data_IF_868739086900
#
_entry.id   IF_868739086900
#
_cell.length_a   1.000
_cell.length_b   1.000
_cell.length_c   1.000
_cell.angle_alpha   90.00
_cell.angle_beta   90.00
_cell.angle_gamma   90.00
#
_symmetry.space_group_name_H-M   'P 1'
#
loop_
_entity.id
_entity.type
_entity.pdbx_description
1 polymer ?
#
# COMPACT_ATOMS: atom_id res chain seq x y z
N UNK A 1 -4.64 27.73 39.41
CA UNK A 1 -5.87 26.92 38.37
C UNK A 1 -6.94 26.25 39.50
N UNK A 2 -8.00 26.10 39.01
CA UNK A 2 -9.04 25.04 39.73
C UNK A 2 -8.87 23.76 39.84
N UNK A 3 -9.49 23.14 40.09
CA UNK A 3 -9.85 21.45 40.09
C UNK A 3 -10.59 21.14 38.59
N UNK A 4 -11.38 22.23 38.56
CA UNK A 4 -12.39 22.24 36.97
C UNK A 4 -11.14 22.39 35.62
N UNK A 5 -9.92 23.23 35.89
CA UNK A 5 -9.30 23.46 35.53
C UNK A 5 -8.07 22.57 34.78
N UNK A 6 -7.62 21.65 36.27
CA UNK A 6 -6.82 20.96 35.91
C UNK A 6 -7.53 18.87 34.98
N UNK A 7 -8.80 18.77 35.62
CA UNK A 7 -9.55 17.82 34.63
C UNK A 7 -10.02 18.06 33.28
N UNK A 8 -9.98 19.68 32.59
CA UNK A 8 -10.54 19.83 31.70
C UNK A 8 -8.47 19.86 30.65
N UNK A 9 -7.80 19.95 31.43
CA UNK A 9 -6.49 19.97 30.97
C UNK A 9 -6.15 17.86 30.79
N UNK A 10 -6.55 17.26 32.06
CA UNK A 10 -6.20 16.16 31.67
C UNK A 10 -7.74 15.89 30.52
N UNK A 11 -8.73 15.96 30.53
CA UNK A 11 -9.37 15.29 29.29
C UNK A 11 -8.73 15.51 28.03
N UNK A 12 -8.07 16.88 27.73
CA UNK A 12 -7.08 17.03 26.49
C UNK A 12 -6.37 16.34 25.98
N UNK A 13 -5.36 16.20 27.67
CA UNK A 13 -4.41 15.26 27.02
C UNK A 13 -4.70 13.83 26.59
N UNK A 14 -6.17 12.95 27.24
CA UNK A 14 -6.66 11.89 26.70
C UNK A 14 -7.10 11.94 25.64
N UNK A 15 -8.01 12.94 25.34
CA UNK A 15 -8.03 13.10 23.93
C UNK A 15 -6.75 13.15 22.83
N UNK A 16 -5.69 13.68 23.05
CA UNK A 16 -4.90 13.82 22.05
C UNK A 16 -3.35 12.65 22.08
N UNK A 17 -3.77 11.97 23.65
CA UNK A 17 -3.31 10.26 23.36
C UNK A 17 -4.01 9.19 22.85
N UNK A 18 -5.86 9.60 22.90
CA UNK A 18 -6.14 8.65 21.69
C UNK A 18 -5.79 9.42 20.29
N UNK A 19 -6.01 10.12 20.32
CA UNK A 19 -5.83 10.49 18.63
C UNK A 19 -4.13 9.94 18.03
N UNK A 20 -3.17 10.01 19.03
CA UNK A 20 -1.79 9.70 18.94
C UNK A 20 -2.29 8.46 18.56
N UNK A 21 -2.51 7.50 19.04
CA UNK A 21 -3.13 5.99 18.92
C UNK A 21 -3.46 5.81 17.87
N UNK A 22 -4.74 6.41 17.32
CA UNK A 22 -5.64 6.35 16.10
C UNK A 22 -4.43 6.76 15.01
N UNK A 23 -3.45 7.65 15.07
CA UNK A 23 -2.79 8.21 13.68
C UNK A 23 -1.94 6.76 13.42
N UNK A 24 -1.23 6.25 14.88
CA UNK A 24 -0.19 4.94 14.87
C UNK A 24 -0.84 4.19 14.45
N UNK A 25 -1.38 3.43 14.28
CA UNK A 25 -2.78 2.41 13.71
C UNK A 25 -3.01 2.68 12.76
N UNK A 26 -3.28 3.91 12.12
CA UNK A 26 -3.27 4.01 10.62
C UNK A 26 -2.36 3.80 9.75
N UNK A 27 -0.77 4.77 10.37
CA UNK A 27 0.16 4.49 9.50
C UNK A 27 0.71 3.23 9.11
N UNK A 28 0.54 2.33 10.53
CA UNK A 28 0.87 0.96 10.24
C UNK A 28 0.06 0.32 9.54
N UNK A 29 -1.39 0.20 9.23
CA UNK A 29 -2.08 -0.14 8.12
C UNK A 29 -1.85 0.55 6.88
N UNK A 30 -1.26 1.71 6.51
CA UNK A 30 -0.97 2.72 5.25
C UNK A 30 0.54 2.05 5.25
N UNK A 31 1.37 1.55 5.89
CA UNK A 31 2.33 0.62 5.70
C UNK A 31 2.47 -0.42 5.03
N UNK A 32 1.53 -1.25 5.54
CA UNK A 32 1.15 -2.35 5.03
C UNK A 32 0.24 -2.47 3.54
N UNK A 33 -0.20 -1.48 3.80
CA UNK A 33 -1.21 -1.55 2.07
C UNK A 33 -0.17 -1.04 1.33
N UNK A 34 1.06 0.07 1.59
CA UNK A 34 2.11 0.10 0.68
C UNK A 34 2.73 -0.78 0.06
N UNK A 35 3.33 -1.95 0.98
CA UNK A 35 3.90 -3.60 1.17
C UNK A 35 3.27 -4.30 0.05
N UNK A 36 1.93 -4.10 0.36
CA UNK A 36 1.23 -4.88 -0.63
C UNK A 36 0.77 -4.84 -1.87
N UNK A 37 0.88 -3.25 -2.23
CA UNK A 37 0.69 -2.43 -3.60
C UNK A 37 1.71 -2.81 -3.78
N UNK A 38 3.25 -2.40 -3.65
CA UNK A 38 4.83 -2.71 -4.06
C UNK A 38 4.75 -4.24 -4.86
N UNK A 39 4.29 -5.39 -3.66
CA UNK A 39 4.41 -6.77 -4.08
C UNK A 39 3.30 -6.72 -5.82
N UNK A 40 1.86 -6.43 -5.37
CA UNK A 40 0.65 -6.85 -6.50
C UNK A 40 1.37 -6.39 -7.97
N UNK A 41 1.81 -4.74 -7.91
CA UNK A 41 2.57 -3.90 -8.80
C UNK A 41 4.03 -4.64 -9.48
N UNK A 42 4.45 -5.87 -8.67
CA UNK A 42 5.91 -6.59 -9.11
C UNK A 42 5.14 -7.75 -9.55
N UNK A 43 4.31 -8.04 -9.10
CA UNK A 43 3.48 -9.51 -9.77
C UNK A 43 2.97 -9.17 -11.30
N UNK A 44 2.58 -7.76 -10.98
CA UNK A 44 1.28 -7.53 -12.12
C UNK A 44 2.39 -7.26 -13.53
N UNK A 45 3.54 -6.52 -13.52
CA UNK A 45 5.15 -6.41 -14.62
C UNK A 45 5.34 -7.78 -14.74
N UNK A 46 4.97 -8.70 -13.76
CA UNK A 46 6.12 -9.81 -14.12
C UNK A 46 5.18 -10.51 -15.59
N UNK A 47 4.03 -10.69 -14.80
CA UNK A 47 2.91 -11.40 -15.60
C UNK A 47 2.68 -10.36 -17.45
N UNK A 48 2.85 -9.27 -17.40
CA UNK A 48 3.11 -8.20 -18.60
C UNK A 48 4.17 -8.51 -19.14
N UNK A 49 5.46 -8.90 -18.37
CA UNK A 49 6.44 -9.27 -19.29
C UNK A 49 6.67 -11.04 -20.01
N UNK A 50 5.84 -11.92 -19.02
CA UNK A 50 5.42 -13.45 -19.77
C UNK A 50 4.57 -13.12 -20.84
N UNK A 51 3.50 -12.25 -20.95
CA UNK A 51 2.54 -12.35 -21.68
C UNK A 51 3.38 -11.64 -23.18
N UNK A 52 4.15 -10.55 -22.72
CA UNK A 52 4.40 -9.77 -24.09
C UNK A 52 5.55 -11.13 -24.96
N UNK A 53 6.38 -11.54 -24.07
CA UNK A 53 7.86 -12.65 -24.31
C UNK A 53 6.89 -13.96 -25.29
N UNK A 54 5.90 -14.37 -24.71
CA UNK A 54 4.92 -15.15 -25.41
C UNK A 54 4.31 -15.01 -26.73
N UNK A 55 3.51 -13.41 -26.78
CA UNK A 55 3.35 -13.06 -27.80
C UNK A 55 4.22 -13.07 -29.18
N UNK A 56 5.42 -12.38 -28.86
CA UNK A 56 6.70 -12.30 -29.54
C UNK A 56 7.07 -13.84 -30.30
N UNK A 57 7.34 -14.70 -29.26
CA UNK A 57 7.18 -16.21 -29.72
C UNK A 57 6.18 -16.76 -30.87
N UNK A 58 4.95 -16.43 -30.58
CA UNK A 58 4.08 -16.74 -31.65
C UNK A 58 4.05 -15.83 -32.98
N UNK A 59 4.41 -14.61 -33.11
CA UNK A 59 4.82 -13.53 -33.96
C UNK A 59 5.97 -13.95 -34.70
N UNK A 60 7.02 -14.60 -34.38
CA UNK A 60 8.00 -15.25 -34.52
C UNK A 60 7.71 -16.61 -35.34
N UNK A 61 7.24 -17.16 -34.85
CA UNK A 61 6.65 -18.76 -35.34
C UNK A 61 6.37 -17.82 -36.72
N UNK A 62 5.12 -17.53 -36.49
CA UNK A 62 3.77 -16.91 -37.66
C UNK A 62 5.20 -16.87 -38.59
N UNK A 63 6.17 -15.87 -38.71
CA UNK A 63 6.97 -15.46 -39.76
C UNK A 63 7.80 -16.31 -40.15
N UNK A 64 8.00 -17.30 -39.58
CA UNK A 64 8.98 -18.43 -39.88
C UNK A 64 8.01 -19.33 -41.20
N UNK A 65 6.75 -19.28 -40.49
CA UNK A 65 5.42 -20.19 -41.86
C UNK A 65 5.31 -19.49 -42.85
N UNK A 66 5.32 -18.06 -43.06
CA UNK A 66 5.10 -17.77 -44.20
C UNK A 66 6.04 -18.09 -45.49
N UNK A 67 7.54 -18.33 -44.47
CA UNK A 67 8.54 -18.43 -45.62
C UNK A 67 9.01 -20.24 -46.45
#
# INVERSE_FOLDING_TARGET
>A
MSEMDYKALELKVNQLIDLCRKLDAQNKTLMQEKSNWKTERAQILQQKEEARSKVEAMITRLKAMEN
#
